data_IF_144822609226
#
_entry.id   IF_144822609226
#
_cell.length_a   1.000
_cell.length_b   1.000
_cell.length_c   1.000
_cell.angle_alpha   90.00
_cell.angle_beta   90.00
_cell.angle_gamma   90.00
#
_symmetry.space_group_name_H-M   'P 1'
#
loop_
_entity.id
_entity.type
_entity.pdbx_description
1 polymer ?
#
# COMPACT_ATOMS: atom_id res chain seq x y z
N UNK A 1 0.56 -27.62 4.05
CA UNK A 1 0.67 -26.32 3.64
C UNK A 1 1.55 -25.30 4.36
N UNK A 2 1.61 -24.54 3.28
CA UNK A 2 2.78 -23.42 4.14
C UNK A 2 2.55 -21.57 2.92
N UNK A 3 2.44 -20.93 3.63
CA UNK A 3 2.72 -19.61 2.86
C UNK A 3 3.87 -19.13 2.40
N UNK A 4 4.47 -19.00 1.18
CA UNK A 4 5.12 -18.52 0.70
C UNK A 4 5.77 -17.01 0.51
N UNK A 5 5.03 -16.25 0.34
CA UNK A 5 4.91 -14.95 0.59
C UNK A 5 3.64 -14.54 0.24
N UNK A 6 3.20 -12.95 0.72
CA UNK A 6 1.98 -12.39 0.42
C UNK A 6 2.29 -10.84 0.10
N UNK A 7 1.88 -10.31 -0.76
CA UNK A 7 2.35 -8.80 -1.46
C UNK A 7 0.92 -7.97 -1.60
N UNK A 8 1.30 -6.65 -0.81
CA UNK A 8 0.10 -5.84 -1.21
C UNK A 8 0.41 -5.12 -2.37
N UNK A 9 -0.38 -4.91 -3.39
CA UNK A 9 0.27 -4.64 -4.59
C UNK A 9 -1.39 -3.53 -5.11
N UNK A 10 -0.99 -2.81 -6.63
CA UNK A 10 -2.12 -2.12 -7.24
C UNK A 10 -2.92 -3.21 -7.92
N UNK A 11 -2.35 -3.83 -8.51
CA UNK A 11 -2.90 -5.19 -9.57
C UNK A 11 -2.19 -6.34 -9.35
N UNK A 12 -2.78 -7.47 -9.44
CA UNK A 12 -2.04 -8.55 -9.64
C UNK A 12 -2.16 -9.54 -10.54
N UNK A 13 -2.13 -10.76 -11.37
CA UNK A 13 -2.70 -11.68 -12.00
C UNK A 13 -1.96 -13.12 -11.78
N UNK A 14 -2.62 -14.46 -11.12
CA UNK A 14 -2.01 -15.43 -11.54
C UNK A 14 -1.98 -16.34 -13.03
N UNK A 15 -0.89 -16.27 -13.43
CA UNK A 15 -1.16 -17.40 -14.74
C UNK A 15 -0.06 -18.37 -14.45
N UNK A 16 -0.33 -19.58 -15.28
CA UNK A 16 0.39 -20.46 -15.86
C UNK A 16 1.43 -20.96 -14.61
N UNK A 17 1.23 -20.37 -13.19
CA UNK A 17 1.62 -20.70 -11.84
C UNK A 17 2.44 -19.38 -11.66
N UNK A 18 2.63 -18.23 -12.56
CA UNK A 18 3.59 -17.32 -12.17
C UNK A 18 2.61 -15.91 -11.47
N UNK A 19 3.17 -15.42 -10.71
CA UNK A 19 2.50 -13.84 -10.52
C UNK A 19 3.09 -12.83 -11.32
N UNK A 20 2.09 -12.13 -12.15
CA UNK A 20 2.84 -10.99 -12.23
C UNK A 20 1.77 -9.68 -11.38
N UNK A 21 2.56 -8.72 -10.54
CA UNK A 21 2.50 -8.12 -9.66
C UNK A 21 3.05 -6.24 -9.91
N UNK A 22 1.85 -6.07 -9.85
CA UNK A 22 2.27 -4.33 -10.80
C UNK A 22 2.15 -3.44 -9.08
N UNK A 23 3.15 -2.31 -9.02
CA UNK A 23 2.71 -1.43 -8.07
C UNK A 23 3.00 -2.27 -6.84
N UNK A 24 3.67 -3.31 -6.52
CA UNK A 24 3.99 -4.29 -5.34
C UNK A 24 4.61 -3.55 -4.27
N UNK A 25 4.43 -3.75 -2.81
CA UNK A 25 5.12 -3.52 -1.61
C UNK A 25 5.04 -2.53 -1.27
N UNK A 26 3.62 -1.44 -1.75
CA UNK A 26 3.47 -0.08 -0.75
C UNK A 26 2.76 -0.60 0.66
N UNK A 27 2.99 0.14 1.26
CA UNK A 27 2.49 0.02 2.94
C UNK A 27 1.51 1.38 3.21
N UNK A 28 1.17 1.99 2.51
CA UNK A 28 0.44 3.97 2.91
C UNK A 28 -0.28 4.09 1.70
N UNK A 29 -1.96 4.53 1.75
CA UNK A 29 -2.61 5.17 1.02
C UNK A 29 -2.78 6.54 1.32
N UNK A 30 -2.48 7.50 0.53
CA UNK A 30 -2.50 8.85 1.05
C UNK A 30 -3.77 9.90 0.44
N UNK A 31 -4.60 10.08 0.73
CA UNK A 31 -6.21 10.51 0.19
C UNK A 31 -6.17 12.37 1.12
N UNK A 32 -6.76 13.19 0.33
CA UNK A 32 -6.93 14.53 0.62
C UNK A 32 -8.45 14.62 1.41
N UNK A 33 -8.96 13.34 0.96
CA UNK A 33 -10.37 13.53 1.68
C UNK A 33 -10.46 12.02 1.58
N UNK A 34 -11.62 12.06 2.88
CA UNK A 34 -12.46 11.17 3.78
C UNK A 34 -13.60 11.29 3.74
N UNK A 35 -15.25 10.17 3.91
CA UNK A 35 -14.53 9.01 3.48
C UNK A 35 -14.46 8.69 1.83
N UNK A 36 -13.03 7.98 1.25
CA UNK A 36 -13.14 7.53 0.07
C UNK A 36 -13.39 6.16 -0.34
N UNK A 37 -13.70 6.38 -1.87
CA UNK A 37 -14.15 5.09 -2.43
C UNK A 37 -12.59 4.42 -2.75
N UNK A 38 -11.50 3.16 -2.24
CA UNK A 38 -10.13 3.40 -3.12
C UNK A 38 -10.55 2.28 -3.98
N UNK A 39 -10.51 2.41 -5.50
CA UNK A 39 -10.37 1.96 -6.40
C UNK A 39 -10.33 0.27 -6.44
N UNK A 40 -9.46 -0.30 -6.10
CA UNK A 40 -8.99 -1.34 -6.45
C UNK A 40 -8.03 -1.71 -5.02
N UNK A 41 -7.30 -2.90 -4.21
CA UNK A 41 -6.55 -3.54 -4.02
C UNK A 41 -6.38 -4.69 -3.58
N UNK A 42 -4.99 -5.08 -4.37
CA UNK A 42 -4.88 -6.26 -4.81
C UNK A 42 -3.61 -7.03 -3.78
N UNK A 43 -4.05 -8.02 -3.58
CA UNK A 43 -3.18 -9.26 -3.05
C UNK A 43 -2.65 -10.31 -3.55
N UNK A 44 -1.13 -10.35 -4.00
CA UNK A 44 -0.79 -11.78 -4.80
C UNK A 44 0.22 -12.52 -3.38
N UNK A 45 -0.99 -14.05 -3.26
CA UNK A 45 -0.60 -14.68 -2.59
C UNK A 45 0.34 -15.93 -2.93
N UNK A 46 1.17 -16.42 -2.60
CA UNK A 46 1.71 -17.83 -2.83
C UNK A 46 1.91 -19.12 -1.87
N UNK A 47 1.49 -20.34 -2.01
CA UNK A 47 0.99 -20.97 -1.04
C UNK A 47 2.46 -22.10 -1.80
N UNK A 48 2.80 -22.89 -0.93
CA UNK A 48 3.34 -24.23 -1.06
C UNK A 48 2.90 -24.98 -0.47
N UNK A 49 2.42 -26.29 -1.31
CA UNK A 49 1.64 -27.55 -0.98
C UNK A 49 2.15 -28.63 -0.79
N UNK A 50 2.31 -29.53 -0.11
CA UNK A 50 2.90 -30.94 0.11
C UNK A 50 2.44 -31.63 -0.72
N UNK A 51 2.60 -33.31 -0.35
CA UNK A 51 1.97 -34.50 -0.86
C UNK A 51 0.77 -34.03 -0.60
N UNK A 52 0.58 -34.59 1.03
CA UNK A 52 -1.25 -34.38 1.36
C UNK A 52 -2.00 -32.96 1.25
N UNK A 53 -1.31 -31.75 0.96
CA UNK A 53 -2.01 -30.34 0.78
C UNK A 53 -3.22 -30.67 -0.69
N UNK A 54 -1.95 -31.01 -1.60
CA UNK A 54 -2.42 -31.48 -2.99
C UNK A 54 -3.62 -32.29 -3.25
N UNK A 55 -4.18 -32.90 -2.57
CA UNK A 55 -5.25 -34.07 -3.01
C UNK A 55 -6.83 -33.40 -2.49
N UNK A 56 -6.80 -31.84 -1.88
CA UNK A 56 -7.77 -31.76 -1.03
C UNK A 56 -7.86 -29.65 -1.75
N UNK A 57 -9.01 -29.75 -1.48
CA UNK A 57 -9.81 -27.92 -1.62
C UNK A 57 -9.75 -27.19 -0.36
N UNK A 58 -9.02 -25.94 -0.74
CA UNK A 58 -8.69 -25.12 0.58
C UNK A 58 -9.72 -24.03 0.48
N UNK A 59 -10.49 -23.70 0.98
CA UNK A 59 -11.04 -21.91 1.36
C UNK A 59 -10.50 -21.18 1.20
N UNK A 60 -10.04 -19.97 0.55
CA UNK A 60 -9.13 -19.31 0.75
C UNK A 60 -9.76 -18.08 0.75
N UNK A 61 -9.63 -16.65 1.50
CA UNK A 61 -10.51 -15.32 2.06
C UNK A 61 -9.35 -14.25 1.85
N UNK A 62 -10.06 -13.15 1.19
CA UNK A 62 -9.04 -11.57 1.34
C UNK A 62 -10.05 -10.67 1.87
N UNK A 63 -9.89 -10.24 3.15
CA UNK A 63 -10.51 -9.11 3.71
C UNK A 63 -9.67 -8.16 4.13
N UNK A 64 -10.10 -6.97 3.65
CA UNK A 64 -9.85 -5.42 4.41
C UNK A 64 -10.32 -5.02 6.01
N UNK A 65 -9.96 -4.60 6.67
CA UNK A 65 -10.08 -4.43 7.98
C UNK A 65 -9.38 -2.80 7.92
N UNK A 66 -9.92 -2.17 8.54
CA UNK A 66 -10.21 -0.82 9.48
C UNK A 66 -9.36 -0.80 10.70
N UNK A 67 -9.16 0.52 11.25
CA UNK A 67 -8.11 -0.12 12.99
C UNK A 67 -9.26 -0.48 13.77
N UNK A 68 -10.59 -0.69 13.46
CA UNK A 68 -10.82 -1.56 15.07
C UNK A 68 -11.54 -2.55 14.22
N UNK A 69 -10.75 -3.87 13.59
CA UNK A 69 -10.66 -4.73 12.89
C UNK A 69 -12.13 -5.31 11.70
N UNK A 70 -13.13 -3.40 11.69
CA UNK A 70 -13.99 -4.01 10.72
C UNK A 70 -13.84 -3.99 9.27
N UNK A 71 -14.48 -4.83 8.54
CA UNK A 71 -14.48 -5.15 7.34
C UNK A 71 -15.02 -3.56 6.30
N UNK A 72 -14.22 -3.47 5.82
CA UNK A 72 -13.84 -2.25 4.81
C UNK A 72 -14.19 -2.75 3.58
N UNK A 73 -14.82 -3.20 3.13
CA UNK A 73 -15.45 -4.20 1.73
C UNK A 73 -16.88 -4.40 1.69
N UNK A 74 -17.52 -4.63 0.80
CA UNK A 74 -18.68 -4.75 1.01
C UNK A 74 -19.08 -6.51 1.59
N UNK A 75 -18.00 -7.49 0.86
CA UNK A 75 -17.86 -8.62 1.79
C UNK A 75 -16.54 -8.90 1.61
N UNK A 76 -15.89 -10.22 2.31
CA UNK A 76 -14.76 -10.64 1.80
C UNK A 76 -14.34 -11.71 0.72
N UNK A 77 -13.40 -11.21 -0.22
CA UNK A 77 -13.15 -12.44 -1.40
C UNK A 77 -12.75 -13.61 -1.11
N UNK A 78 -13.77 -14.51 -1.14
CA UNK A 78 -13.76 -15.87 -1.08
C UNK A 78 -13.20 -16.67 -2.50
N UNK A 79 -13.03 -17.52 -2.81
CA UNK A 79 -11.87 -18.89 -3.44
C UNK A 79 -11.86 -19.84 -2.73
N UNK A 80 -12.33 -20.85 -3.88
CA UNK A 80 -11.95 -22.51 -3.81
C UNK A 80 -10.53 -22.93 -4.16
N UNK A 81 -9.28 -22.42 -3.48
CA UNK A 81 -7.92 -23.49 -3.75
C UNK A 81 -8.20 -25.21 -4.36
N UNK A 82 -8.54 -25.49 -5.41
CA UNK A 82 -8.17 -26.94 -5.71
C UNK A 82 -7.31 -26.81 -6.45
N UNK A 83 -5.84 -27.65 -5.79
CA UNK A 83 -4.80 -27.53 -5.97
C UNK A 83 -4.35 -28.46 -7.12
N UNK A 84 -3.86 -28.26 -8.20
CA UNK A 84 -3.66 -29.01 -9.42
C UNK A 84 -2.89 -31.01 -9.10
N UNK A 85 -3.50 -31.49 -8.90
CA UNK A 85 -2.47 -33.27 -8.62
C UNK A 85 -1.80 -33.16 -10.29
N UNK A 86 -0.64 -32.76 -9.73
CA UNK A 86 0.35 -32.74 -10.83
C UNK A 86 0.88 -34.37 -10.41
N UNK A 87 0.51 -35.88 -10.67
CA UNK A 87 0.69 -37.14 -9.97
C UNK A 87 2.38 -37.28 -10.39
N UNK A 88 2.74 -36.58 -11.70
CA UNK A 88 4.70 -36.73 -11.88
C UNK A 88 5.34 -35.84 -10.94
N UNK A 89 4.91 -35.03 -10.18
CA UNK A 89 6.13 -33.87 -9.11
C UNK A 89 5.75 -35.11 -7.74
N UNK A 90 7.38 -35.64 -7.56
CA UNK A 90 7.97 -36.65 -6.26
C UNK A 90 7.06 -36.08 -5.19
N UNK A 91 6.67 -36.84 -4.34
CA UNK A 91 5.94 -36.28 -3.05
C UNK A 91 6.68 -35.80 -1.93
N UNK A 92 8.04 -35.99 -2.02
CA UNK A 92 8.72 -34.99 -1.23
C UNK A 92 8.85 -33.12 -1.87
N UNK A 93 8.64 -32.93 -2.83
CA UNK A 93 8.34 -31.60 -3.43
C UNK A 93 7.08 -30.81 -3.49
N UNK A 94 7.17 -29.02 -3.12
CA UNK A 94 6.18 -28.81 -2.72
C UNK A 94 5.69 -28.32 -3.97
N UNK A 95 4.38 -27.68 -4.68
CA UNK A 95 3.73 -27.63 -5.59
C UNK A 95 3.74 -26.06 -5.18
N UNK A 96 3.72 -25.03 -6.22
CA UNK A 96 3.65 -23.70 -5.94
C UNK A 96 2.30 -23.34 -6.33
N UNK A 97 1.59 -22.44 -5.63
CA UNK A 97 0.19 -22.85 -5.99
C UNK A 97 0.15 -20.54 -5.94
N UNK A 98 0.10 -20.10 -6.71
CA UNK A 98 -0.44 -18.36 -6.99
C UNK A 98 -1.94 -18.06 -7.16
N UNK A 99 -2.03 -17.03 -6.36
CA UNK A 99 -3.10 -16.48 -6.13
C UNK A 99 -3.31 -15.04 -6.18
N UNK A 100 -4.24 -14.21 -7.19
CA UNK A 100 -4.61 -13.02 -7.20
C UNK A 100 -5.78 -12.63 -6.32
N UNK A 101 -5.64 -12.03 -5.29
CA UNK A 101 -6.89 -11.86 -4.92
C UNK A 101 -7.03 -10.42 -5.22
N UNK A 102 -8.11 -9.81 -5.67
CA UNK A 102 -8.51 -8.39 -5.92
C UNK A 102 -10.12 -8.11 -4.47
N UNK A 103 -9.64 -7.09 -4.21
CA UNK A 103 -10.62 -6.25 -3.71
C UNK A 103 -11.21 -5.30 -3.95
N UNK A 104 -12.90 -4.62 -4.65
CA UNK A 104 -13.16 -3.70 -5.18
C UNK A 104 -14.07 -2.96 -3.73
N UNK A 105 -14.25 -2.12 -4.05
CA UNK A 105 -15.26 -1.20 -3.65
C UNK A 105 -14.74 -1.07 -2.27
N UNK A 106 -13.42 -0.34 -1.87
CA UNK A 106 -12.59 -0.80 -0.75
C UNK A 106 -13.18 0.98 0.13
N UNK A 107 -14.24 0.90 1.15
CA UNK A 107 -14.64 2.58 1.12
C UNK A 107 -13.75 2.64 3.29
N UNK A 108 -12.63 3.76 2.61
CA UNK A 108 -12.17 3.92 3.60
C UNK A 108 -12.55 5.01 4.45
N UNK A 109 -12.93 5.05 5.61
CA UNK A 109 -13.98 5.67 6.58
C UNK A 109 -12.54 6.49 7.12
N UNK A 110 -11.76 6.03 7.91
CA UNK A 110 -11.05 6.88 9.14
C UNK A 110 -9.51 6.50 8.47
N UNK A 111 -8.46 7.69 8.89
CA UNK A 111 -6.97 7.36 8.96
C UNK A 111 -6.41 6.45 9.52
N UNK A 112 -5.11 5.67 9.72
CA UNK A 112 -4.57 5.09 10.51
C UNK A 112 -4.37 3.74 9.96
N UNK A 113 -4.13 2.84 11.20
CA UNK A 113 -3.73 1.73 10.39
C UNK A 113 -4.97 0.57 9.81
N UNK A 114 -4.54 -0.47 8.74
CA UNK A 114 -5.62 -0.76 8.28
C UNK A 114 -4.88 -1.94 7.74
N UNK A 115 -5.61 -3.27 7.61
CA UNK A 115 -5.14 -4.44 7.17
C UNK A 115 -5.84 -5.02 5.94
N UNK A 116 -4.94 -5.97 5.34
CA UNK A 116 -5.30 -6.61 4.32
C UNK A 116 -4.96 -8.26 5.04
N UNK A 117 -6.22 -9.05 5.22
CA UNK A 117 -6.19 -10.46 5.95
C UNK A 117 -6.34 -11.40 5.33
N UNK A 118 -5.24 -12.31 5.07
CA UNK A 118 -5.59 -13.15 4.25
C UNK A 118 -5.86 -14.83 5.27
N UNK A 119 -7.15 -15.09 5.17
CA UNK A 119 -7.54 -16.41 5.65
C UNK A 119 -7.42 -17.78 5.09
N UNK A 120 -6.93 -18.97 5.53
CA UNK A 120 -7.16 -20.09 4.86
C UNK A 120 -7.99 -21.17 5.64
N UNK A 121 -9.32 -21.81 5.13
CA UNK A 121 -10.16 -21.99 6.01
C UNK A 121 -10.54 -22.06 7.30
N UNK A 122 -10.65 -20.44 6.92
CA UNK A 122 -10.88 -19.74 8.39
C UNK A 122 -9.79 -19.13 9.49
N UNK A 123 -8.93 -19.77 8.93
CA UNK A 123 -7.65 -19.37 9.77
C UNK A 123 -6.84 -18.38 9.44
N UNK A 124 -6.85 -17.28 10.25
CA UNK A 124 -5.78 -16.18 9.72
C UNK A 124 -4.22 -16.71 9.50
N UNK A 125 -3.83 -16.67 7.89
CA UNK A 125 -2.71 -17.04 8.03
C UNK A 125 -1.46 -15.53 7.37
N UNK A 126 -1.83 -14.85 7.28
CA UNK A 126 -1.18 -13.25 7.28
C UNK A 126 -1.91 -12.06 7.66
N UNK A 127 -1.09 -11.06 7.84
CA UNK A 127 -1.93 -10.00 8.06
C UNK A 127 -0.61 -8.90 7.26
N UNK A 128 -1.16 -7.98 6.50
CA UNK A 128 -0.73 -7.28 5.79
C UNK A 128 -0.79 -5.72 6.45
N UNK A 129 0.29 -5.24 7.27
CA UNK A 129 -0.67 -3.41 7.52
C UNK A 129 -0.31 -2.33 6.65
N UNK A 130 -1.25 -1.54 6.14
CA UNK A 130 -1.18 -0.70 5.10
C UNK A 130 -1.98 0.70 6.55
N UNK A 131 -1.23 2.27 5.84
CA UNK A 131 -1.66 3.09 6.62
C UNK A 131 -2.29 3.72 5.94
N UNK A 132 -3.51 4.46 6.05
CA UNK A 132 -4.57 5.36 5.56
C UNK A 132 -3.80 6.42 6.04
N UNK A 133 -3.31 7.95 5.51
CA UNK A 133 -2.97 8.74 5.97
C UNK A 133 -3.83 10.16 5.20
N UNK A 134 -4.29 10.98 5.86
CA UNK A 134 -4.73 12.33 5.48
C UNK A 134 -4.06 13.13 5.07
N UNK A 135 -3.67 13.56 4.12
CA UNK A 135 -3.17 15.05 3.68
C UNK A 135 -3.90 16.07 4.20
N UNK A 136 -3.03 17.05 5.04
CA UNK A 136 -3.17 18.42 5.20
C UNK A 136 -3.37 18.92 4.02
N UNK A 137 -4.16 19.77 3.40
CA UNK A 137 -3.83 20.78 1.96
C UNK A 137 -2.91 21.64 2.36
N UNK A 138 -1.95 22.09 2.13
CA UNK A 138 -1.54 23.36 2.40
C UNK A 138 -1.84 24.58 1.99
N UNK A 139 -2.96 25.07 2.11
CA UNK A 139 -3.63 26.51 2.04
C UNK A 139 -4.84 26.69 2.55
N UNK A 140 -4.71 25.76 3.83
CA UNK A 140 -6.55 26.33 4.63
C UNK A 140 -5.48 27.50 5.92
N UNK A 141 -4.25 28.61 5.27
CA UNK A 141 -4.21 29.74 6.25
C UNK A 141 -5.42 30.16 6.70
N UNK A 142 -6.11 29.84 7.58
CA UNK A 142 -6.82 30.93 8.05
C UNK A 142 -6.71 31.68 8.69
N UNK A 143 -6.86 33.11 7.36
CA UNK A 143 -6.86 34.20 7.46
C UNK A 143 -7.67 34.96 8.84
N UNK A 144 -7.42 34.22 9.85
CA UNK A 144 -7.53 34.99 11.60
C UNK A 144 -6.96 36.77 11.34
N UNK A 145 -8.16 37.98 10.55
CA UNK A 145 -7.63 38.84 10.77
C UNK A 145 -7.07 38.86 12.25
N UNK A 146 -5.73 39.58 12.11
CA UNK A 146 -4.97 40.19 13.20
C UNK A 146 -6.02 41.33 13.69
N UNK A 147 -6.94 41.72 14.75
CA UNK A 147 -7.18 43.08 14.97
C UNK A 147 -6.01 44.27 14.68
N UNK A 148 -6.55 44.70 13.74
CA UNK A 148 -5.28 46.16 13.51
C UNK A 148 -5.62 47.06 14.53
N UNK A 149 -4.79 46.80 15.68
CA UNK A 149 -4.64 48.18 16.33
C UNK A 149 -4.49 49.23 15.76
N UNK A 150 -5.12 50.10 16.07
CA UNK A 150 -4.92 51.15 15.52
C UNK A 150 -3.76 52.01 16.12
N UNK A 151 -2.36 52.08 15.31
CA UNK A 151 -1.92 53.54 15.80
C UNK A 151 -1.59 54.18 15.21
N UNK A 152 -1.52 55.28 16.54
CA UNK A 152 -1.64 57.20 16.25
C UNK A 152 -0.16 56.82 15.88
N UNK A 153 -0.76 57.88 14.90
CA UNK A 153 0.98 58.43 14.33
C UNK A 153 1.66 59.35 15.13
N UNK A 154 3.07 59.07 16.28
CA UNK A 154 3.71 60.23 16.47
C UNK A 154 5.65 59.26 15.89
N UNK A 155 5.95 60.11 16.09
CA UNK A 155 7.60 60.06 16.32
C UNK A 155 8.07 58.88 14.99
N UNK A 156 9.47 59.76 14.55
CA UNK A 156 10.06 59.32 13.60
C UNK A 156 11.08 57.93 13.90
N UNK A 157 11.14 56.64 13.95
CA UNK A 157 11.92 55.56 13.80
C UNK A 157 11.73 54.13 13.31
N UNK A 158 12.73 54.09 12.35
CA UNK A 158 13.25 53.01 11.47
C UNK A 158 13.04 51.56 12.22
N UNK A 159 11.54 51.32 11.26
CA UNK A 159 11.35 49.62 11.06
C UNK A 159 12.02 48.51 10.39
N UNK A 160 12.85 47.66 10.31
CA UNK A 160 12.72 46.99 9.43
C UNK A 160 12.02 45.66 9.23
N UNK A 161 11.31 45.54 8.10
CA UNK A 161 10.57 44.65 8.28
C UNK A 161 11.04 43.40 7.72
N UNK A 162 11.35 42.31 8.77
CA UNK A 162 11.94 40.68 7.79
C UNK A 162 11.04 40.07 7.75
N UNK A 163 9.85 40.47 6.93
CA UNK A 163 9.53 38.58 6.27
C UNK A 163 10.33 37.80 6.00
N UNK A 164 9.74 36.22 6.05
CA UNK A 164 10.26 35.09 5.68
C UNK A 164 10.41 35.10 4.42
N UNK A 165 11.71 35.21 3.95
CA UNK A 165 12.39 34.54 2.24
C UNK A 165 11.50 33.59 2.15
N UNK A 166 10.91 32.86 0.92
CA UNK A 166 10.32 31.87 0.91
C UNK A 166 11.49 31.21 -0.34
N UNK A 167 12.47 30.29 0.86
CA UNK A 167 13.51 29.48 0.00
C UNK A 167 12.74 28.15 -0.32
N UNK A 168 12.60 28.18 -1.56
CA UNK A 168 12.40 26.88 -2.50
C UNK A 168 13.81 26.42 -2.48
N UNK A 169 14.27 24.67 -1.91
CA UNK A 169 15.32 24.70 -2.51
C UNK A 169 14.53 22.53 -2.92
N UNK A 170 14.76 22.65 -3.77
CA UNK A 170 14.87 21.55 -5.04
C UNK A 170 15.87 20.43 -4.38
N UNK A 171 15.62 19.21 -4.22
CA UNK A 171 16.97 18.27 -4.16
C UNK A 171 16.80 17.88 -5.40
N UNK A 172 17.67 18.47 -6.19
CA UNK A 172 18.55 17.96 -7.16
C UNK A 172 18.98 17.02 -7.18
N UNK A 173 19.02 15.67 -7.78
CA UNK A 173 20.28 14.62 -7.16
C UNK A 173 21.14 14.83 -8.76
N UNK A 174 22.33 15.10 -8.48
CA UNK A 174 23.31 15.11 -9.43
C UNK A 174 24.45 13.75 -9.97
N UNK A 175 23.45 13.39 -10.49
CA UNK A 175 24.13 12.11 -11.07
C UNK A 175 25.71 12.82 -11.91
N UNK A 176 26.61 11.75 -11.16
CA UNK A 176 28.20 12.22 -11.47
C UNK A 176 28.36 11.03 -12.26
N UNK A 177 27.87 11.31 -13.65
CA UNK A 177 29.12 9.73 -14.80
C UNK A 177 29.83 10.41 -15.29
N UNK A 178 31.39 10.44 -14.56
CA UNK A 178 32.75 9.94 -14.72
C UNK A 178 32.71 9.14 -16.23
N UNK A 179 32.66 9.95 -17.43
CA UNK A 179 33.28 8.88 -18.81
C UNK A 179 33.81 9.81 -19.08
N UNK A 180 35.37 9.55 -19.98
CA UNK A 180 36.23 9.69 -20.77
C UNK A 180 37.55 9.86 -19.76
N UNK A 181 38.49 9.10 -19.43
CA UNK A 181 39.76 9.44 -20.36
C UNK A 181 40.80 8.06 -21.08
N UNK A 182 40.61 8.43 -22.35
CA UNK A 182 41.46 7.54 -23.40
C UNK A 182 42.54 7.25 -22.99
N UNK A 183 43.10 6.17 -24.05
CA UNK A 183 44.43 5.87 -25.45
C UNK A 183 45.51 6.65 -24.14
N UNK A 184 46.32 5.35 -23.62
CA UNK A 184 47.79 4.78 -23.98
C UNK A 184 48.63 3.33 -22.87
N UNK A 185 48.84 2.76 -24.15
CA UNK A 185 49.67 1.85 -23.68
C UNK A 185 49.22 0.50 -24.23
#
# INVERSE_FOLDING_TARGET
>A
MRLDYAVLCDSCAAENGKHYINGGGWDAIRTDSLPMEYPQLCVAVRLLLDGSDRRRAWTVELDVLDPDDATVVPAPVRGTLAARSDDQLPTDRFSAECIAFRAVYVRLEQPGPHAAVIRIDGAEVRRLPFWVVLLELAGAQSSASSPRTAATREGNERWLWTGPASDGDAWLWRGQTSRDEAERG
#
